data_IF_835518173541
#
_entry.id   IF_835518173541
#
_cell.length_a   1.000
_cell.length_b   1.000
_cell.length_c   1.000
_cell.angle_alpha   90.00
_cell.angle_beta   90.00
_cell.angle_gamma   90.00
#
_symmetry.space_group_name_H-M   'P 1'
#
loop_
_entity.id
_entity.type
_entity.pdbx_description
1 polymer ?
#
# COMPACT_ATOMS: atom_id res chain seq x y z
N UNK A 1 -10.39 65.35 -26.00
CA UNK A 1 -11.46 64.25 -26.13
C UNK A 1 -10.22 63.04 -25.45
N UNK A 2 -9.52 62.87 -24.66
CA UNK A 2 -8.14 62.03 -24.40
C UNK A 2 -8.19 61.52 -23.02
N UNK A 3 -8.54 62.21 -21.97
CA UNK A 3 -8.05 61.59 -20.42
C UNK A 3 -9.07 60.86 -19.71
N UNK A 4 -10.13 60.76 -20.20
CA UNK A 4 -11.21 59.67 -19.83
C UNK A 4 -10.94 58.81 -20.30
N UNK A 5 -10.72 58.58 -21.73
CA UNK A 5 -10.59 57.10 -22.14
C UNK A 5 -9.08 56.25 -22.17
N UNK A 6 -7.77 57.45 -21.91
CA UNK A 6 -6.69 56.54 -21.26
C UNK A 6 -7.10 55.95 -19.65
N UNK A 7 -7.76 56.89 -18.80
CA UNK A 7 -8.23 56.33 -17.29
C UNK A 7 -8.66 54.72 -17.40
N UNK A 8 -9.95 54.88 -18.46
CA UNK A 8 -10.65 53.71 -18.51
C UNK A 8 -9.58 52.30 -18.93
N UNK A 9 -8.52 52.53 -20.18
CA UNK A 9 -8.02 51.39 -20.51
C UNK A 9 -6.88 51.21 -19.66
N UNK A 10 -6.32 51.77 -18.30
CA UNK A 10 -5.36 51.54 -17.61
C UNK A 10 -5.96 50.63 -16.42
N UNK A 11 -7.34 51.39 -16.09
CA UNK A 11 -8.25 50.10 -14.93
C UNK A 11 -8.21 49.05 -15.46
N UNK A 12 -8.70 49.05 -17.02
CA UNK A 12 -9.18 47.31 -17.31
C UNK A 12 -7.33 46.73 -17.69
N UNK A 13 -6.72 47.24 -17.98
CA UNK A 13 -5.38 46.53 -18.25
C UNK A 13 -5.19 45.85 -17.14
N UNK A 14 -4.71 46.95 -15.69
CA UNK A 14 -4.76 46.30 -14.28
C UNK A 14 -5.44 45.25 -14.07
N UNK A 15 -6.87 45.25 -14.39
CA UNK A 15 -7.46 44.66 -13.83
C UNK A 15 -7.29 43.27 -14.65
N UNK A 16 -6.83 43.01 -15.86
CA UNK A 16 -6.78 42.04 -16.66
C UNK A 16 -5.68 41.56 -16.30
N UNK A 17 -4.92 41.86 -15.71
CA UNK A 17 -3.50 41.86 -14.88
C UNK A 17 -3.56 41.26 -13.77
N UNK A 18 -4.17 41.18 -12.89
CA UNK A 18 -5.04 40.52 -11.31
C UNK A 18 -5.85 39.44 -12.18
N UNK A 19 -6.59 39.44 -12.82
CA UNK A 19 -6.99 37.72 -13.22
C UNK A 19 -5.61 36.90 -13.99
N UNK A 20 -4.60 36.85 -14.25
CA UNK A 20 -3.62 36.28 -14.70
C UNK A 20 -2.83 35.13 -13.71
N UNK A 21 -3.21 35.89 -12.45
CA UNK A 21 -2.47 35.31 -11.40
C UNK A 21 -2.54 34.38 -10.46
N UNK A 22 -3.86 33.76 -11.06
CA UNK A 22 -4.99 32.29 -10.27
C UNK A 22 -4.48 31.05 -10.74
N UNK A 23 -3.20 30.60 -10.76
CA UNK A 23 -3.12 29.24 -11.38
C UNK A 23 -2.65 28.21 -9.66
N UNK A 24 -3.81 27.25 -9.32
CA UNK A 24 -3.43 26.40 -8.13
C UNK A 24 -3.03 25.25 -8.45
N UNK A 25 -2.28 24.60 -7.69
CA UNK A 25 -0.83 23.69 -8.28
C UNK A 25 -1.95 21.96 -8.17
N UNK A 26 -1.57 21.68 -9.54
CA UNK A 26 -2.09 20.50 -9.71
C UNK A 26 -1.75 19.13 -8.92
N UNK A 27 -2.83 18.41 -8.39
CA UNK A 27 -2.59 17.15 -7.19
C UNK A 27 -1.33 16.53 -7.89
N UNK A 28 -0.53 15.24 -7.18
CA UNK A 28 -0.14 14.11 -7.82
C UNK A 28 -0.56 13.04 -7.23
N UNK A 29 -1.24 12.17 -7.98
CA UNK A 29 -1.85 10.82 -7.08
C UNK A 29 -0.60 9.12 -6.89
N UNK A 30 -0.58 9.19 -5.85
CA UNK A 30 0.11 7.70 -5.76
C UNK A 30 -0.63 6.91 -4.82
N UNK A 31 0.39 5.39 -5.93
CA UNK A 31 -0.63 4.33 -5.55
C UNK A 31 0.58 3.12 -5.22
N UNK A 32 -0.01 2.45 -3.90
CA UNK A 32 0.80 1.23 -3.13
C UNK A 32 1.51 0.37 -4.70
N UNK A 33 2.16 -0.30 -4.38
CA UNK A 33 2.71 -1.55 -5.31
C UNK A 33 3.31 -2.60 -4.73
N UNK A 34 2.73 -4.03 -4.62
CA UNK A 34 3.87 -4.85 -4.55
C UNK A 34 5.13 -4.74 -4.63
N UNK A 35 6.12 -5.22 -3.71
CA UNK A 35 7.46 -5.21 -4.33
C UNK A 35 8.00 -6.40 -4.75
N UNK A 36 8.34 -5.74 -5.74
CA UNK A 36 8.61 -6.76 -7.09
C UNK A 36 10.48 -6.88 -7.01
N UNK A 37 10.64 -6.84 -5.74
CA UNK A 37 11.90 -7.68 -5.66
C UNK A 37 13.11 -7.07 -6.57
N UNK A 38 13.18 -5.56 -6.28
CA UNK A 38 14.41 -4.79 -7.17
C UNK A 38 13.83 -4.61 -8.89
N UNK A 39 14.09 -3.54 -9.12
CA UNK A 39 14.21 -3.03 -10.82
C UNK A 39 15.30 -3.51 -11.17
N UNK A 40 14.99 -4.66 -11.80
CA UNK A 40 16.09 -5.59 -12.98
C UNK A 40 15.25 -6.58 -13.29
N UNK A 41 14.44 -6.61 -14.21
CA UNK A 41 14.35 -8.14 -14.95
C UNK A 41 13.39 -8.67 -14.97
N UNK A 42 12.03 -8.34 -15.50
CA UNK A 42 10.83 -9.58 -15.76
C UNK A 42 11.47 -10.32 -16.39
N UNK A 43 11.47 -11.58 -15.60
CA UNK A 43 12.13 -12.84 -15.93
C UNK A 43 10.62 -14.02 -16.04
N UNK A 44 10.55 -14.54 -16.35
CA UNK A 44 9.40 -15.32 -16.73
C UNK A 44 8.88 -16.12 -15.40
N UNK A 45 7.27 -16.06 -14.92
CA UNK A 45 7.12 -16.22 -14.02
C UNK A 45 7.89 -18.04 -13.64
N UNK A 46 8.00 -18.44 -12.57
CA UNK A 46 8.48 -19.41 -12.39
C UNK A 46 7.28 -20.55 -12.73
N UNK A 47 7.85 -21.66 -13.56
CA UNK A 47 7.13 -22.73 -13.92
C UNK A 47 6.90 -23.74 -12.38
N UNK A 48 5.23 -23.79 -12.68
CA UNK A 48 4.64 -24.15 -11.14
C UNK A 48 5.08 -25.75 -11.70
N UNK A 49 5.88 -26.16 -10.26
CA UNK A 49 6.19 -27.75 -10.46
C UNK A 49 5.00 -28.68 -10.52
N UNK A 50 4.75 -29.36 -11.58
CA UNK A 50 3.26 -30.35 -11.79
C UNK A 50 3.46 -31.02 -10.81
N UNK A 51 2.29 -30.68 -9.79
CA UNK A 51 2.23 -31.48 -8.02
C UNK A 51 2.07 -30.55 -7.08
N UNK A 52 2.61 -29.42 -7.69
CA UNK A 52 1.98 -28.67 -6.39
C UNK A 52 -0.01 -28.36 -5.94
N UNK A 53 0.21 -28.55 -4.86
CA UNK A 53 -1.61 -28.61 -4.59
C UNK A 53 -1.92 -26.98 -4.21
N UNK A 54 -2.46 -26.39 -5.26
CA UNK A 54 -2.65 -25.48 -5.59
C UNK A 54 -3.64 -24.63 -3.98
N UNK A 55 -2.60 -23.48 -3.50
CA UNK A 55 -3.11 -22.59 -2.03
C UNK A 55 -3.88 -21.59 -2.67
N UNK A 56 -5.11 -21.94 -1.87
CA UNK A 56 -5.93 -20.81 -2.04
C UNK A 56 -6.23 -20.02 -1.01
N UNK A 57 -5.62 -18.59 -1.29
CA UNK A 57 -5.68 -17.36 -0.04
C UNK A 57 -6.53 -16.33 0.12
N UNK A 58 -7.27 -15.69 0.85
CA UNK A 58 -8.45 -14.95 0.45
C UNK A 58 -7.93 -13.82 1.70
N UNK A 59 -7.59 -12.83 1.33
CA UNK A 59 -6.87 -11.38 2.04
C UNK A 59 -8.44 -11.06 2.63
N UNK A 60 -8.88 -10.49 3.45
CA UNK A 60 -10.00 -9.97 3.74
C UNK A 60 -9.81 -8.29 4.09
N UNK A 61 -10.75 -7.70 4.43
CA UNK A 61 -10.86 -6.29 4.89
C UNK A 61 -9.76 -6.31 5.38
N UNK A 62 -8.96 -5.23 5.22
CA UNK A 62 -7.83 -4.26 5.71
C UNK A 62 -8.02 -3.21 7.01
N UNK A 63 -7.91 -3.42 8.17
CA UNK A 63 -8.37 -2.07 9.13
C UNK A 63 -7.26 -0.84 9.28
N UNK A 64 -7.36 0.24 9.24
CA UNK A 64 -6.37 1.33 8.93
C UNK A 64 -6.62 2.63 10.26
N UNK A 65 -5.99 3.23 11.10
CA UNK A 65 -6.60 3.94 11.42
C UNK A 65 -6.85 5.36 10.61
N UNK A 66 -8.43 5.85 11.20
CA UNK A 66 -9.34 7.13 11.14
C UNK A 66 -8.41 8.54 10.22
N UNK A 67 -7.20 8.55 11.18
CA UNK A 67 -5.92 9.62 10.63
C UNK A 67 -5.75 9.57 9.65
N UNK A 68 -5.10 7.96 9.03
CA UNK A 68 -4.50 8.27 7.63
C UNK A 68 -5.56 7.69 6.80
N UNK A 69 -6.03 6.95 6.83
CA UNK A 69 -7.36 6.27 6.29
C UNK A 69 -7.96 7.95 5.26
N UNK A 70 -7.13 8.44 4.39
CA UNK A 70 -7.75 10.11 4.13
C UNK A 70 -7.46 9.96 2.59
N UNK A 71 -7.50 10.58 1.58
CA UNK A 71 -6.99 10.85 0.49
C UNK A 71 -5.75 11.61 0.41
N UNK A 72 -5.09 12.36 1.34
CA UNK A 72 -4.07 12.77 1.36
C UNK A 72 -3.05 11.89 2.14
N UNK A 73 -2.07 12.06 1.55
CA UNK A 73 -0.81 11.45 2.38
C UNK A 73 -0.50 12.25 3.76
N UNK A 74 -0.68 11.46 4.65
CA UNK A 74 -0.32 12.35 6.42
C UNK A 74 1.25 11.61 6.38
N UNK A 75 1.79 12.91 6.81
CA UNK A 75 3.15 12.84 7.72
C UNK A 75 3.43 13.54 8.97
N UNK A 76 4.57 13.23 9.44
CA UNK A 76 4.07 13.60 10.75
C UNK A 76 6.13 14.77 10.92
N UNK A 77 5.92 15.89 11.33
CA UNK A 77 7.27 16.63 11.62
C UNK A 77 8.09 16.26 12.63
N UNK A 78 9.28 16.94 12.54
CA UNK A 78 9.79 16.40 13.95
C UNK A 78 9.44 17.36 15.30
N UNK A 79 8.92 18.18 15.39
CA UNK A 79 7.67 18.57 16.45
C UNK A 79 6.92 18.27 16.60
N UNK A 80 6.25 17.07 16.15
CA UNK A 80 5.30 15.93 16.37
C UNK A 80 3.88 16.62 15.65
N UNK A 81 4.30 17.28 14.87
CA UNK A 81 3.20 18.40 14.10
C UNK A 81 2.60 16.94 13.15
N UNK A 82 1.54 16.85 12.44
CA UNK A 82 0.78 16.77 11.68
C UNK A 82 0.60 17.30 10.20
N UNK A 83 0.99 17.30 9.42
CA UNK A 83 1.21 17.54 7.71
C UNK A 83 0.27 16.67 6.96
N UNK A 84 -0.50 17.17 6.13
CA UNK A 84 -1.50 16.73 5.32
C UNK A 84 -1.29 17.36 4.52
N UNK A 85 -0.81 16.80 2.69
CA UNK A 85 -0.40 17.99 1.84
C UNK A 85 -1.59 17.63 1.01
N UNK A 86 -2.41 18.70 0.73
CA UNK A 86 -3.23 18.70 0.10
C UNK A 86 -2.94 18.21 -1.63
N UNK A 87 -2.26 18.25 -1.86
CA UNK A 87 -1.63 17.94 -3.28
C UNK A 87 -0.87 17.02 -3.63
N UNK A 88 -0.75 16.01 -2.34
CA UNK A 88 -0.26 14.91 -2.51
C UNK A 88 -1.25 13.81 -1.96
N UNK A 89 -1.69 12.79 -2.98
CA UNK A 89 -2.96 11.99 -2.46
C UNK A 89 -2.90 10.45 -3.08
N UNK A 90 -3.65 9.93 -1.96
CA UNK A 90 -3.41 8.21 -2.35
C UNK A 90 -4.40 8.45 -3.91
N UNK A 91 -4.13 7.38 -4.82
CA UNK A 91 -4.95 7.52 -5.67
C UNK A 91 -6.03 6.91 -5.43
N UNK A 92 -6.47 5.78 -4.59
CA UNK A 92 -7.75 4.90 -4.11
C UNK A 92 -7.58 5.31 -2.54
N UNK A 93 -8.46 4.66 -1.93
CA UNK A 93 -8.78 4.41 -0.07
C UNK A 93 -7.50 3.76 0.23
N UNK A 94 -6.83 4.45 1.31
CA UNK A 94 -5.49 3.21 1.55
C UNK A 94 -5.63 1.78 2.16
N UNK A 95 -7.31 1.54 2.92
CA UNK A 95 -7.35 0.50 2.92
C UNK A 95 -7.47 -0.81 2.14
N UNK A 96 -8.14 -0.26 1.02
CA UNK A 96 -8.34 -1.01 -0.13
C UNK A 96 -6.47 -1.62 -0.77
N UNK A 97 -5.67 -0.35 -0.85
CA UNK A 97 -5.02 -0.50 -1.84
C UNK A 97 -3.78 -1.29 -0.72
N UNK A 98 -3.84 -1.59 0.32
CA UNK A 98 -3.17 -2.16 1.47
C UNK A 98 -3.65 -3.25 1.49
N UNK A 99 -4.74 -3.76 1.39
CA UNK A 99 -5.38 -4.84 0.91
C UNK A 99 -4.94 -5.87 -0.33
N UNK A 100 -5.00 -5.12 -1.47
CA UNK A 100 -4.15 -5.17 -2.85
C UNK A 100 -2.52 -5.75 -2.95
N UNK A 101 -1.72 -4.47 -2.20
CA UNK A 101 -1.00 -4.66 -2.19
C UNK A 101 -0.45 -6.14 -1.26
N UNK A 102 -0.54 -6.78 -0.18
CA UNK A 102 -0.87 -7.44 1.06
C UNK A 102 -1.23 -9.56 -0.60
N UNK A 103 -2.08 -8.81 -0.85
CA UNK A 103 -2.46 -10.05 -1.70
C UNK A 103 -1.53 -10.43 -2.74
N UNK A 104 -0.99 -9.31 -3.12
CA UNK A 104 -0.21 -9.12 -4.53
C UNK A 104 1.23 -9.92 -3.97
N UNK A 105 2.05 -9.26 -2.85
CA UNK A 105 3.28 -9.89 -2.26
C UNK A 105 3.02 -11.10 -1.97
N UNK A 106 1.72 -11.84 -1.33
CA UNK A 106 1.25 -13.08 -0.78
C UNK A 106 1.57 -13.75 -1.71
N UNK A 107 0.88 -13.86 -2.97
CA UNK A 107 1.00 -14.11 -4.35
C UNK A 107 2.55 -14.77 -4.67
N UNK A 108 3.42 -13.23 -4.73
CA UNK A 108 4.38 -13.66 -4.91
C UNK A 108 5.55 -14.63 -4.56
N UNK A 109 5.21 -14.24 -2.79
CA UNK A 109 5.65 -15.28 -1.71
C UNK A 109 5.39 -16.76 -1.82
N UNK A 110 3.86 -16.94 -1.89
CA UNK A 110 3.41 -18.32 -1.80
C UNK A 110 3.56 -18.90 -3.07
N UNK A 111 4.05 -18.68 -4.35
CA UNK A 111 4.11 -19.46 -5.60
C UNK A 111 2.92 -19.13 -6.54
N UNK A 112 2.53 -20.74 -6.31
CA UNK A 112 1.82 -21.18 -7.07
C UNK A 112 -0.07 -20.92 -6.78
N UNK A 113 0.06 -19.91 -5.68
CA UNK A 113 -1.48 -19.76 -4.51
C UNK A 113 -2.20 -18.64 -5.83
N UNK A 114 -3.09 -19.38 -5.93
CA UNK A 114 -4.28 -18.31 -6.13
C UNK A 114 -4.92 -17.11 -5.23
N UNK A 115 -4.28 -16.28 -4.73
CA UNK A 115 -4.75 -14.93 -4.19
C UNK A 115 -5.71 -14.25 -4.42
N UNK A 116 -6.89 -13.72 -3.42
CA UNK A 116 -7.61 -13.23 -3.98
C UNK A 116 -8.07 -11.81 -3.23
N UNK A 117 -8.85 -10.85 -2.92
CA UNK A 117 -9.44 -9.71 -1.56
C UNK A 117 -11.15 -10.16 -1.85
N UNK A 118 -11.18 -10.67 -2.66
CA UNK A 118 -12.70 -10.91 -2.63
C UNK A 118 -12.72 -12.55 -2.40
N UNK A 119 -13.62 -12.91 -1.10
CA UNK A 119 -14.54 -14.20 -0.75
C UNK A 119 -15.26 -14.52 -1.98
N UNK A 120 -15.18 -15.65 -2.83
CA UNK A 120 -16.41 -15.59 -3.68
C UNK A 120 -17.49 -17.06 -3.08
N UNK A 121 -17.14 -17.11 -1.98
CA UNK A 121 -17.84 -17.81 -1.27
C UNK A 121 -18.02 -19.93 -1.19
N UNK A 122 -18.52 -20.16 -1.27
CA UNK A 122 -18.75 -21.98 -0.83
C UNK A 122 -18.74 -22.83 -2.02
N UNK A 123 -18.08 -22.31 -3.32
CA UNK A 123 -18.08 -22.70 -4.47
C UNK A 123 -16.76 -23.08 -4.98
N UNK A 124 -16.02 -21.64 -4.45
CA UNK A 124 -14.30 -21.96 -4.12
C UNK A 124 -13.62 -23.42 -2.96
N UNK A 125 -12.71 -23.40 -3.13
CA UNK A 125 -11.81 -24.75 -2.16
C UNK A 125 -11.66 -24.04 -1.30
N UNK A 126 -11.05 -24.80 -0.37
CA UNK A 126 -10.50 -24.69 0.87
C UNK A 126 -9.71 -23.57 1.16
N UNK A 127 -9.87 -22.36 1.34
CA UNK A 127 -8.79 -21.17 1.51
C UNK A 127 -8.13 -20.81 2.60
N UNK A 128 -7.03 -20.23 2.83
CA UNK A 128 -6.33 -19.49 3.96
C UNK A 128 -6.79 -18.37 4.03
N UNK A 129 -7.44 -17.41 4.99
CA UNK A 129 -7.89 -16.38 5.14
C UNK A 129 -7.37 -15.73 6.22
N UNK A 130 -6.58 -14.06 5.47
CA UNK A 130 -5.83 -13.52 5.92
C UNK A 130 -6.70 -12.40 6.49
N UNK A 131 -6.54 -11.91 7.30
CA UNK A 131 -6.98 -10.60 8.08
C UNK A 131 -5.66 -9.59 8.52
N UNK A 132 -5.60 -8.59 7.88
CA UNK A 132 -4.74 -7.57 8.50
C UNK A 132 -5.43 -6.41 9.52
N UNK A 133 -5.06 -5.98 10.65
CA UNK A 133 -5.71 -4.73 11.27
C UNK A 133 -3.94 -3.85 11.09
N UNK A 134 -3.70 -3.14 10.39
CA UNK A 134 -3.24 -1.80 10.24
C UNK A 134 -3.17 -0.46 12.00
N UNK A 135 -2.39 -1.21 13.01
CA UNK A 135 -2.66 -0.03 14.37
C UNK A 135 -2.41 1.42 14.19
N UNK A 136 -1.05 1.32 13.49
CA UNK A 136 -0.27 2.35 13.44
C UNK A 136 0.34 2.45 12.16
N UNK A 137 0.28 4.25 11.12
CA UNK A 137 1.49 4.42 10.12
C UNK A 137 2.15 5.76 10.80
N UNK A 138 3.21 5.31 11.14
CA UNK A 138 4.10 6.83 11.19
C UNK A 138 4.98 7.11 9.97
N UNK A 139 4.58 8.20 8.99
CA UNK A 139 5.08 9.02 8.02
C UNK A 139 6.11 9.83 8.26
N UNK A 140 7.21 10.25 7.97
CA UNK A 140 8.21 11.16 8.17
C UNK A 140 9.01 11.31 7.02
N UNK A 141 8.82 12.38 6.25
CA UNK A 141 9.30 12.67 5.11
C UNK A 141 10.77 12.89 5.20
N UNK A 142 11.59 12.17 3.96
CA UNK A 142 13.00 12.05 3.76
C UNK A 142 13.72 11.24 5.23
N UNK A 143 12.96 10.24 6.22
CA UNK A 143 13.61 9.84 7.37
C UNK A 143 13.04 8.40 7.03
N UNK A 144 11.67 8.24 7.69
CA UNK A 144 11.21 6.59 7.74
C UNK A 144 10.08 7.05 7.44
N UNK A 145 9.37 5.50 7.57
CA UNK A 145 7.90 4.85 7.15
C UNK A 145 7.99 3.77 8.10
N UNK A 146 7.28 3.59 9.57
CA UNK A 146 7.01 2.86 10.13
C UNK A 146 5.10 2.29 10.23
N UNK A 147 5.32 0.90 10.11
CA UNK A 147 3.87 0.34 9.60
C UNK A 147 4.10 -0.67 11.19
N UNK A 148 2.77 -0.90 12.17
CA UNK A 148 2.21 -2.02 13.27
C UNK A 148 1.32 -2.18 12.89
N UNK A 149 1.62 -4.06 12.61
CA UNK A 149 -0.25 -4.52 12.09
C UNK A 149 0.08 -5.54 12.96
N UNK A 150 -1.19 -5.77 13.30
CA UNK A 150 -1.60 -7.31 14.02
C UNK A 150 -2.15 -7.67 13.07
N UNK A 151 -2.39 -9.17 12.93
CA UNK A 151 -2.52 -10.38 11.96
C UNK A 151 -2.93 -12.00 11.95
N UNK A 152 -4.15 -12.20 11.47
CA UNK A 152 -4.91 -12.85 11.83
C UNK A 152 -4.64 -14.37 10.35
N UNK A 153 -4.05 -15.23 10.51
CA UNK A 153 -4.12 -16.20 9.74
C UNK A 153 -4.72 -17.64 10.14
N UNK A 154 -5.82 -18.04 9.08
CA UNK A 154 -7.08 -19.02 9.46
C UNK A 154 -6.89 -20.52 8.29
N UNK A 155 -6.39 -21.46 9.31
CA UNK A 155 -6.18 -22.38 7.83
C UNK A 155 -7.49 -23.04 7.31
N UNK A 156 -7.87 -23.45 6.38
CA UNK A 156 -8.92 -24.48 5.43
C UNK A 156 -9.24 -24.79 6.59
N UNK A 157 -10.33 -25.50 6.67
CA UNK A 157 -11.01 -26.46 7.36
C UNK A 157 -10.53 -26.82 8.89
N UNK A 158 -9.84 -25.94 9.71
CA UNK A 158 -9.43 -25.80 10.92
C UNK A 158 -10.11 -24.75 11.55
N UNK A 159 -9.76 -24.82 13.26
CA UNK A 159 -10.38 -23.52 14.20
C UNK A 159 -9.17 -23.12 14.80
N UNK A 160 -8.18 -23.39 14.48
CA UNK A 160 -6.64 -22.96 15.30
C UNK A 160 -6.41 -21.94 14.03
N UNK A 161 -5.97 -20.65 14.75
CA UNK A 161 -6.09 -19.61 14.08
C UNK A 161 -4.51 -18.81 14.56
N UNK A 162 -3.49 -18.84 13.86
CA UNK A 162 -2.34 -18.47 13.72
C UNK A 162 -2.35 -16.54 14.01
N UNK A 163 -2.30 -15.79 15.26
CA UNK A 163 -1.80 -14.58 15.47
C UNK A 163 -0.66 -14.12 15.31
N UNK A 164 -0.17 -13.24 14.75
CA UNK A 164 1.01 -12.20 14.80
C UNK A 164 0.97 -10.86 14.53
N UNK A 165 1.89 -10.20 14.70
CA UNK A 165 2.19 -8.83 15.02
C UNK A 165 3.41 -8.49 14.38
N UNK A 166 3.78 -7.99 13.37
CA UNK A 166 5.01 -6.93 12.68
C UNK A 166 4.64 -5.56 13.25
N UNK A 167 6.00 -5.24 13.27
CA UNK A 167 6.57 -3.60 13.45
C UNK A 167 7.45 -3.61 11.85
N UNK A 168 7.36 -3.19 11.06
CA UNK A 168 7.78 -2.98 9.70
C UNK A 168 8.58 -0.87 9.76
N UNK A 169 10.02 -1.19 10.10
CA UNK A 169 10.46 0.07 9.59
C UNK A 169 11.21 0.47 8.68
N UNK A 170 11.23 0.94 7.71
CA UNK A 170 11.78 1.37 6.31
C UNK A 170 12.38 2.88 6.28
N UNK A 171 13.54 2.85 5.52
CA UNK A 171 14.10 4.41 5.36
C UNK A 171 13.44 5.28 4.11
N UNK A 172 13.42 6.39 4.96
CA UNK A 172 12.97 6.85 3.23
C UNK A 172 14.33 8.05 2.30
N UNK A 173 14.23 7.27 1.08
CA UNK A 173 15.76 7.73 0.66
C UNK A 173 15.60 9.46 0.00
N UNK A 174 15.21 9.69 -0.06
CA UNK A 174 14.68 11.35 -0.44
C UNK A 174 13.78 11.75 0.19
N UNK A 175 13.48 13.49 -0.03
CA UNK A 175 12.08 14.18 0.52
C UNK A 175 11.29 14.66 -0.44
N UNK A 176 10.90 13.32 -1.03
CA UNK A 176 9.87 13.21 -1.85
C UNK A 176 9.07 11.98 -1.59
N UNK A 177 7.26 12.43 -2.09
CA UNK A 177 6.62 10.91 -1.38
C UNK A 177 6.62 10.23 -2.35
N UNK A 178 7.54 10.14 -3.58
CA UNK A 178 7.77 9.03 -4.55
C UNK A 178 8.65 7.91 -3.77
N UNK A 179 9.48 8.67 -3.08
CA UNK A 179 10.79 7.65 -2.26
C UNK A 179 9.70 7.44 -0.96
N UNK A 180 8.60 8.23 -0.56
CA UNK A 180 7.96 7.78 0.98
C UNK A 180 7.40 6.45 0.45
N UNK A 181 6.21 6.70 -0.32
CA UNK A 181 5.76 5.52 -1.22
C UNK A 181 6.08 4.26 -1.44
N UNK A 182 7.63 4.17 -1.34
CA UNK A 182 8.77 3.12 -1.93
C UNK A 182 8.70 2.65 -0.79
N UNK A 183 8.88 3.28 0.51
CA UNK A 183 8.81 3.14 2.09
C UNK A 183 7.95 1.89 2.94
N UNK A 184 6.77 2.83 2.26
CA UNK A 184 5.54 2.22 2.57
C UNK A 184 5.22 0.76 1.93
N UNK A 185 5.63 0.29 0.72
CA UNK A 185 5.32 -0.67 -0.36
C UNK A 185 6.71 -1.61 0.48
N UNK A 186 8.04 -1.41 1.00
CA UNK A 186 8.81 -2.10 1.62
C UNK A 186 8.14 -2.89 2.80
N UNK A 187 7.47 -1.59 3.57
CA UNK A 187 7.35 -2.31 5.11
C UNK A 187 5.99 -3.28 5.00
N UNK A 188 5.10 -3.30 3.77
CA UNK A 188 3.73 -3.93 3.98
C UNK A 188 4.78 -5.01 2.88
N UNK A 189 5.68 -5.57 2.51
CA UNK A 189 6.36 -6.29 2.00
C UNK A 189 7.20 -6.84 3.23
N UNK A 190 7.50 -6.50 4.34
CA UNK A 190 8.13 -7.00 5.51
C UNK A 190 6.51 -7.80 5.88
N UNK A 191 5.69 -7.07 6.03
CA UNK A 191 4.24 -7.96 6.96
C UNK A 191 3.99 -8.80 6.05
N UNK A 192 4.00 -8.92 4.69
CA UNK A 192 3.51 -10.17 3.91
C UNK A 192 4.05 -11.38 4.21
N UNK A 193 5.77 -10.69 4.05
CA UNK A 193 6.49 -11.96 4.71
C UNK A 193 5.97 -13.12 5.71
N UNK A 194 6.07 -12.43 6.84
CA UNK A 194 5.93 -12.51 7.95
C UNK A 194 4.20 -13.65 7.72
N UNK A 195 3.29 -12.93 7.35
CA UNK A 195 2.50 -13.76 6.92
C UNK A 195 2.59 -15.52 5.82
N UNK A 196 3.37 -14.66 5.16
CA UNK A 196 3.63 -16.02 4.25
C UNK A 196 4.50 -16.99 4.89
N UNK A 197 5.51 -16.38 6.09
CA UNK A 197 6.08 -17.81 6.93
C UNK A 197 5.16 -18.75 7.58
N UNK A 198 4.13 -17.88 8.39
CA UNK A 198 2.94 -18.34 9.21
C UNK A 198 2.10 -19.55 8.59
N UNK A 199 1.61 -19.25 7.27
CA UNK A 199 1.32 -20.20 6.55
C UNK A 199 1.69 -21.40 6.02
N UNK A 200 3.30 -21.15 5.60
CA UNK A 200 4.15 -22.15 5.36
C UNK A 200 4.61 -23.15 6.69
N UNK A 201 4.64 -22.78 8.03
CA UNK A 201 4.70 -23.29 9.42
C UNK A 201 3.84 -24.17 9.23
N UNK A 202 2.44 -23.46 8.99
CA UNK A 202 1.41 -24.54 9.00
C UNK A 202 0.47 -25.31 8.20
N UNK A 203 1.56 -25.11 6.79
CA UNK A 203 1.11 -26.24 5.68
C UNK A 203 2.49 -26.79 5.34
N UNK A 204 3.29 -27.27 5.64
CA UNK A 204 4.68 -28.01 5.75
C UNK A 204 4.58 -28.36 4.53
N UNK A 205 5.45 -28.38 3.36
CA UNK A 205 4.87 -28.55 1.81
C UNK A 205 5.51 -30.09 2.07
N UNK A 206 4.97 -31.14 1.46
CA UNK A 206 5.33 -32.64 1.67
C UNK A 206 6.16 -32.89 0.52
N UNK A 207 7.56 -32.61 0.80
CA UNK A 207 8.64 -32.39 -0.58
C UNK A 207 10.05 -32.70 -0.08
N UNK A 208 10.25 -33.18 0.88
CA UNK A 208 11.63 -33.57 1.24
C UNK A 208 11.59 -34.82 2.14
N UNK A 209 11.31 -36.05 1.67
CA UNK A 209 12.02 -37.42 1.63
C UNK A 209 12.67 -37.90 1.22
N UNK A 210 14.68 -37.52 1.60
CA UNK A 210 15.77 -38.27 1.59
C UNK A 210 15.46 -39.54 1.30
N UNK A 211 15.98 -40.29 0.71
CA UNK A 211 16.09 -41.56 0.48
C UNK A 211 17.09 -41.58 -0.01
#
# INVERSE_FOLDING_TARGET
MNRRNVTLHTVLAAALVCLAGCSSPSPTFYALRADDGSAATSTAAPAVPTGAVALDVVVGPVTVPDMVDRPQIVTRNADNTIEMNEFARWAAPLKLDIGRVVAADLAQRLGAARVSTVDVGATTPPAWRVRVDITRIDSVLGDSVTIDAQWVVKPPGHAALTLGHTVAHEQVKSQDYGALVDAHDRALAAISADIAAAIRADHPTVGSATD
#
